data_IF_061786199449
#
_entry.id   IF_061786199449
#
_cell.length_a   1.000
_cell.length_b   1.000
_cell.length_c   1.000
_cell.angle_alpha   90.00
_cell.angle_beta   90.00
_cell.angle_gamma   90.00
#
_symmetry.space_group_name_H-M   'P 1'
#
loop_
_entity.id
_entity.type
_entity.pdbx_description
1 polymer ?
#
# COMPACT_ATOMS: atom_id res chain seq x y z
N UNK A 1 -50.21 -5.63 -4.53
CA UNK A 1 -49.48 -5.48 -2.96
C UNK A 1 -48.84 -6.27 -3.00
N UNK A 2 -47.64 -6.45 -2.78
CA UNK A 2 -46.46 -7.18 -2.20
C UNK A 2 -46.29 -6.84 -0.94
N UNK A 3 -46.59 -6.92 0.56
CA UNK A 3 -46.37 -6.46 1.60
C UNK A 3 -45.07 -7.72 2.13
N UNK A 4 -44.15 -6.44 1.75
CA UNK A 4 -42.79 -6.81 2.14
C UNK A 4 -42.99 -7.05 3.91
N UNK A 5 -42.70 -7.71 4.11
CA UNK A 5 -42.36 -8.44 5.95
C UNK A 5 -40.98 -8.24 6.15
N UNK A 6 -40.91 -7.00 6.71
CA UNK A 6 -39.17 -6.55 7.35
C UNK A 6 -39.66 -7.39 8.61
N UNK A 7 -39.05 -8.53 8.28
CA UNK A 7 -38.66 -9.27 10.33
C UNK A 7 -38.39 -8.50 10.81
N UNK A 8 -38.46 -8.52 12.51
CA UNK A 8 -37.84 -7.72 13.49
C UNK A 8 -36.13 -7.25 13.26
N UNK A 9 -35.18 -8.14 12.13
CA UNK A 9 -33.68 -8.12 12.33
C UNK A 9 -33.70 -7.61 11.22
N UNK A 10 -34.36 -6.81 10.50
CA UNK A 10 -33.81 -6.18 8.98
C UNK A 10 -33.00 -4.83 9.44
N UNK A 11 -32.62 -4.65 10.72
CA UNK A 11 -31.62 -3.80 11.12
C UNK A 11 -30.44 -4.65 11.53
N UNK A 12 -30.27 -5.62 11.73
CA UNK A 12 -29.23 -6.46 12.61
C UNK A 12 -27.85 -6.42 11.17
N UNK A 13 -26.78 -6.38 11.79
CA UNK A 13 -25.67 -6.44 11.24
C UNK A 13 -25.42 -7.93 10.66
N UNK A 14 -24.90 -7.89 9.22
CA UNK A 14 -24.75 -9.32 8.94
C UNK A 14 -23.44 -10.44 9.47
N UNK A 15 -22.76 -9.37 9.35
CA UNK A 15 -21.00 -9.73 9.91
C UNK A 15 -21.07 -9.27 11.44
N UNK A 16 -20.96 -10.52 12.19
CA UNK A 16 -20.37 -9.55 13.44
C UNK A 16 -19.11 -10.21 14.54
N UNK A 17 -18.23 -10.43 13.42
CA UNK A 17 -16.76 -10.34 13.10
C UNK A 17 -16.37 -8.98 12.85
N UNK A 18 -15.08 -9.54 14.19
CA UNK A 18 -14.08 -8.34 14.09
C UNK A 18 -12.82 -8.69 13.48
N UNK A 19 -12.41 -7.89 12.34
CA UNK A 19 -10.95 -7.70 11.72
C UNK A 19 -10.01 -7.98 12.64
N UNK A 20 -8.83 -9.07 12.47
CA UNK A 20 -8.14 -8.75 13.11
C UNK A 20 -6.64 -8.11 12.26
N UNK A 21 -5.77 -7.16 13.52
CA UNK A 21 -4.72 -6.39 12.79
C UNK A 21 -3.85 -7.44 12.30
N UNK A 22 -3.16 -8.92 12.50
CA UNK A 22 -2.85 -10.04 12.28
C UNK A 22 -2.90 -10.41 11.07
N UNK A 23 -3.81 -10.39 10.33
CA UNK A 23 -4.40 -10.96 9.30
C UNK A 23 -3.97 -10.09 7.88
N UNK A 24 -2.46 -9.80 7.54
CA UNK A 24 -2.62 -9.10 6.61
C UNK A 24 -1.03 -9.62 5.44
N UNK A 25 -1.25 -9.54 3.84
CA UNK A 25 -0.13 -9.53 3.28
C UNK A 25 0.40 -8.54 2.27
N UNK A 26 1.76 -7.78 2.55
CA UNK A 26 2.35 -6.65 1.61
C UNK A 26 2.80 -7.34 0.84
N UNK A 27 2.42 -6.78 -0.57
CA UNK A 27 3.36 -7.18 -1.65
C UNK A 27 3.57 -6.25 -2.69
N UNK A 28 5.33 -6.12 -3.09
CA UNK A 28 5.61 -5.02 -4.11
C UNK A 28 5.91 -5.78 -5.34
N UNK A 29 5.61 -5.77 -6.18
CA UNK A 29 5.80 -6.37 -7.32
C UNK A 29 7.36 -6.69 -8.02
N UNK A 30 7.99 -5.28 -7.53
CA UNK A 30 9.37 -5.32 -7.69
C UNK A 30 10.43 -6.36 -6.84
N UNK A 31 9.78 -5.87 -5.45
CA UNK A 31 10.29 -6.73 -4.58
C UNK A 31 10.00 -7.42 -4.18
N UNK A 32 9.42 -9.09 -4.35
CA UNK A 32 8.96 -10.04 -3.35
C UNK A 32 9.64 -10.50 -2.06
N UNK A 33 10.83 -10.49 -2.03
CA UNK A 33 11.71 -10.64 -0.71
C UNK A 33 11.17 -9.52 0.29
N UNK A 34 10.96 -8.40 0.18
CA UNK A 34 9.94 -7.09 1.10
C UNK A 34 8.87 -7.99 1.79
N UNK A 35 8.03 -8.08 0.75
CA UNK A 35 6.62 -8.73 1.07
C UNK A 35 6.31 -9.79 1.92
N UNK A 36 6.87 -11.12 1.68
CA UNK A 36 7.94 -11.87 2.67
C UNK A 36 8.00 -11.90 3.97
N UNK A 37 8.90 -10.51 4.30
CA UNK A 37 9.71 -10.46 5.45
C UNK A 37 8.50 -9.31 6.57
N UNK A 38 7.28 -8.36 6.15
CA UNK A 38 6.69 -7.91 6.46
C UNK A 38 6.50 -8.00 7.64
N UNK A 39 6.49 -7.30 8.72
CA UNK A 39 5.62 -7.72 10.06
C UNK A 39 5.41 -6.79 10.62
N UNK A 40 4.71 -5.11 9.75
CA UNK A 40 4.03 -4.41 10.14
C UNK A 40 3.78 -3.36 9.19
N UNK A 41 2.54 -3.04 8.67
CA UNK A 41 2.10 -1.83 7.59
C UNK A 41 0.88 -1.04 8.53
N UNK A 42 0.92 0.54 7.73
CA UNK A 42 0.13 1.01 7.87
C UNK A 42 -0.95 1.13 7.24
N UNK A 43 -2.08 1.59 6.96
CA UNK A 43 -2.91 1.90 6.06
C UNK A 43 -2.81 3.66 6.35
N UNK A 44 -2.69 4.30 5.54
CA UNK A 44 -2.56 5.90 5.09
C UNK A 44 -3.79 6.60 5.56
N UNK A 45 -3.25 7.67 6.22
CA UNK A 45 -4.52 8.58 6.47
C UNK A 45 -5.35 9.16 4.90
N UNK A 46 -6.49 9.72 5.17
CA UNK A 46 -6.62 10.50 4.10
C UNK A 46 -7.63 11.82 4.79
N UNK A 47 -7.03 13.16 4.48
CA UNK A 47 -7.62 13.97 4.85
C UNK A 47 -7.92 14.92 3.63
N UNK A 48 -9.54 15.18 4.07
CA UNK A 48 -9.93 15.99 3.00
C UNK A 48 -9.83 17.55 3.23
N UNK A 49 -9.61 18.85 2.40
CA UNK A 49 -9.13 19.83 2.90
C UNK A 49 -10.75 20.54 3.20
N UNK A 50 -10.80 21.39 4.23
CA UNK A 50 -11.91 22.43 3.98
C UNK A 50 -11.98 24.17 4.49
N UNK A 51 -12.73 24.40 3.70
CA UNK A 51 -12.31 26.12 3.71
C UNK A 51 -14.38 26.08 4.77
N UNK A 52 -13.57 27.97 5.10
CA UNK A 52 -14.62 28.10 6.20
C UNK A 52 -15.33 29.14 5.20
N UNK A 53 -16.76 29.10 5.04
CA UNK A 53 -17.73 30.22 4.76
C UNK A 53 -17.83 30.92 5.47
N UNK A 54 -17.40 32.54 5.92
CA UNK A 54 -18.01 33.12 6.89
C UNK A 54 -19.85 33.58 6.82
N UNK A 55 -20.06 33.39 7.83
CA UNK A 55 -21.69 33.93 7.62
C UNK A 55 -22.17 35.06 8.93
N UNK A 56 -23.03 35.70 9.38
CA UNK A 56 -23.38 36.55 10.07
C UNK A 56 -23.26 36.13 11.36
N UNK A 57 -24.07 35.29 11.79
CA UNK A 57 -23.72 34.16 13.18
C UNK A 57 -22.54 33.22 13.34
N UNK A 58 -21.82 32.57 12.76
CA UNK A 58 -21.01 31.49 12.54
C UNK A 58 -20.14 30.82 11.12
N UNK A 59 -19.28 30.75 11.22
CA UNK A 59 -18.14 30.58 10.22
C UNK A 59 -19.01 29.07 9.78
N UNK A 60 -18.86 28.70 8.82
CA UNK A 60 -19.88 27.25 8.28
C UNK A 60 -18.83 26.55 7.55
N UNK A 61 -18.02 25.72 7.90
CA UNK A 61 -16.99 24.41 7.22
C UNK A 61 -17.88 23.96 6.18
N UNK A 62 -17.32 24.20 5.08
CA UNK A 62 -17.54 23.80 3.72
C UNK A 62 -16.33 22.49 2.90
N UNK A 63 -16.52 21.30 2.42
CA UNK A 63 -15.74 20.71 2.10
C UNK A 63 -15.29 21.26 1.11
N UNK A 64 -13.74 21.01 1.18
CA UNK A 64 -13.12 21.23 -0.36
C UNK A 64 -12.90 20.60 -1.07
N UNK A 65 -11.88 19.88 -2.19
CA UNK A 65 -11.94 19.43 -3.43
C UNK A 65 -10.86 18.80 -3.10
N UNK A 66 -9.88 19.12 -2.53
CA UNK A 66 -7.71 18.07 -2.26
C UNK A 66 -8.07 17.21 -1.44
N UNK A 67 -7.73 16.15 -1.57
CA UNK A 67 -7.67 14.70 -0.79
C UNK A 67 -5.69 14.74 -0.40
N UNK A 68 -5.58 14.68 0.77
CA UNK A 68 -4.03 14.22 0.95
C UNK A 68 -3.97 13.46 1.45
N UNK A 69 -3.16 12.65 1.16
CA UNK A 69 -3.01 11.13 1.50
C UNK A 69 -1.57 10.99 2.71
N UNK A 70 -1.91 10.18 3.50
CA UNK A 70 -0.14 10.13 4.58
C UNK A 70 0.76 9.34 3.76
N UNK A 71 1.27 8.89 4.41
CA UNK A 71 3.06 8.46 3.95
C UNK A 71 2.95 6.77 4.31
N UNK A 72 3.01 5.93 3.38
CA UNK A 72 2.87 4.47 3.54
C UNK A 72 4.34 4.08 4.36
N UNK A 73 3.48 3.53 6.23
CA UNK A 73 4.99 2.97 6.80
C UNK A 73 4.58 1.71 6.66
N UNK A 74 5.92 1.01 6.29
CA UNK A 74 6.15 -0.68 6.50
C UNK A 74 7.02 -0.89 7.36
N UNK A 75 6.93 -2.00 8.03
CA UNK A 75 8.32 -2.55 8.67
C UNK A 75 8.48 -4.26 8.13
N UNK A 76 9.57 -4.15 8.03
CA UNK A 76 10.08 -6.11 7.78
C UNK A 76 11.41 -6.25 8.47
N UNK A 77 11.48 -7.52 8.47
CA UNK A 77 12.72 -7.71 9.48
C UNK A 77 13.76 -8.37 7.95
N UNK A 78 14.59 -7.71 8.32
CA UNK A 78 15.81 -7.74 7.67
C UNK A 78 16.45 -9.13 7.71
N UNK A 79 16.68 -9.38 6.34
CA UNK A 79 17.50 -10.81 6.14
C UNK A 79 18.58 -11.24 6.60
N UNK A 80 19.43 -12.20 6.60
CA UNK A 80 20.66 -12.83 7.09
C UNK A 80 21.75 -12.32 6.28
N UNK A 81 21.40 -12.10 4.63
CA UNK A 81 22.12 -11.20 3.78
C UNK A 81 22.00 -10.11 3.53
N UNK A 82 20.63 -9.42 4.48
CA UNK A 82 20.74 -7.96 3.98
C UNK A 82 20.25 -7.85 2.55
N UNK A 83 19.91 -8.49 1.51
CA UNK A 83 18.60 -8.48 0.33
C UNK A 83 18.00 -7.44 0.11
N UNK A 84 16.82 -7.97 0.86
CA UNK A 84 15.97 -7.22 1.08
C UNK A 84 16.29 -5.58 1.83
N UNK A 85 17.20 -5.36 2.25
CA UNK A 85 17.34 -4.04 3.04
C UNK A 85 18.01 -3.36 1.80
N UNK A 86 19.30 -4.12 0.83
CA UNK A 86 19.99 -3.61 -0.01
C UNK A 86 18.81 -3.32 -0.87
N UNK A 87 18.17 -3.87 -1.40
CA UNK A 87 17.26 -3.70 -2.66
C UNK A 87 16.02 -2.47 -2.22
N UNK A 88 15.72 -1.94 -1.39
CA UNK A 88 15.44 -0.44 -0.65
C UNK A 88 16.43 0.78 -1.00
N UNK A 89 17.44 0.07 -0.43
CA UNK A 89 18.58 1.06 -0.33
C UNK A 89 18.73 1.55 -2.12
N UNK A 90 19.54 0.15 -3.00
CA UNK A 90 19.35 0.64 -4.09
C UNK A 90 18.43 1.41 -4.90
N UNK A 91 17.59 1.53 -4.48
CA UNK A 91 16.40 2.18 -5.07
C UNK A 91 16.19 3.29 -5.01
N UNK A 92 16.53 3.74 -3.52
CA UNK A 92 16.42 5.11 -2.45
C UNK A 92 18.16 5.93 -3.68
N UNK A 93 19.16 5.02 -3.14
CA UNK A 93 20.01 5.58 -4.16
C UNK A 93 20.14 6.00 -5.89
N UNK A 94 19.38 5.11 -6.29
CA UNK A 94 19.07 5.27 -7.25
C UNK A 94 18.11 6.43 -8.21
N UNK A 95 17.25 6.70 -7.23
CA UNK A 95 16.54 7.67 -7.57
C UNK A 95 17.08 9.39 -7.20
N UNK A 96 18.06 8.94 -6.18
CA UNK A 96 18.72 10.40 -5.28
C UNK A 96 20.10 10.62 -5.79
N UNK A 97 20.64 9.67 -7.00
CA UNK A 97 21.60 9.17 -7.73
C UNK A 97 22.86 10.24 -6.85
N UNK A 98 23.41 10.21 -5.74
CA UNK A 98 24.00 10.70 -4.99
C UNK A 98 25.68 10.89 -5.29
N UNK A 99 26.04 10.11 -6.17
CA UNK A 99 27.32 9.76 -6.90
C UNK A 99 27.26 10.48 -8.14
N UNK A 100 26.74 9.45 -8.97
CA UNK A 100 26.61 10.28 -10.79
C UNK A 100 25.29 10.29 -11.20
N UNK A 101 25.14 10.81 -12.08
CA UNK A 101 23.62 10.88 -13.05
C UNK A 101 23.56 9.43 -13.36
N UNK A 102 24.92 8.74 -13.65
CA UNK A 102 24.88 7.87 -13.95
C UNK A 102 24.03 6.58 -13.41
N UNK A 103 23.64 6.28 -12.15
CA UNK A 103 22.62 6.00 -11.43
C UNK A 103 21.41 5.52 -11.85
N UNK A 104 20.51 7.11 -11.99
CA UNK A 104 19.84 7.41 -12.33
C UNK A 104 19.09 6.60 -13.79
N UNK A 105 20.37 6.67 -14.72
CA UNK A 105 20.15 6.49 -16.01
C UNK A 105 19.78 4.87 -16.31
N UNK A 106 20.89 4.53 -15.44
CA UNK A 106 20.75 2.86 -15.43
C UNK A 106 19.66 2.16 -14.46
N UNK A 107 19.16 3.05 -13.56
CA UNK A 107 17.84 2.58 -13.46
C UNK A 107 16.37 2.93 -14.23
N UNK A 108 16.59 3.57 -14.70
CA UNK A 108 15.62 4.09 -15.47
C UNK A 108 15.89 3.71 -17.33
N UNK A 109 16.64 2.74 -17.50
CA UNK A 109 16.96 2.47 -18.91
C UNK A 109 16.76 0.92 -18.68
N UNK A 110 16.23 0.33 -19.90
CA UNK A 110 15.57 -0.55 -19.85
C UNK A 110 16.71 -1.87 -20.84
N UNK A 111 16.65 -3.10 -20.42
CA UNK A 111 17.54 -3.71 -21.19
C UNK A 111 17.84 -3.66 -23.23
N UNK A 112 16.39 -2.80 -23.59
CA UNK A 112 16.20 -2.68 -24.63
C UNK A 112 17.60 -1.22 -25.05
N UNK A 113 17.79 -0.43 -23.74
CA UNK A 113 18.62 1.12 -24.31
C UNK A 113 17.56 1.93 -23.95
N UNK A 114 16.10 1.81 -24.14
CA UNK A 114 15.04 2.62 -23.89
C UNK A 114 14.85 3.19 -22.35
N UNK A 115 14.85 4.54 -22.16
CA UNK A 115 14.65 5.42 -21.17
C UNK A 115 12.98 5.35 -20.41
N UNK A 116 12.22 3.99 -19.71
CA UNK A 116 11.55 4.00 -18.90
C UNK A 116 11.32 5.04 -17.94
N UNK A 117 10.41 6.37 -17.76
CA UNK A 117 10.53 6.89 -16.46
C UNK A 117 9.58 6.22 -15.29
N UNK A 118 8.61 5.46 -15.91
CA UNK A 118 8.05 4.55 -14.90
C UNK A 118 8.53 3.51 -14.15
N UNK A 119 9.69 3.09 -14.43
CA UNK A 119 10.48 2.10 -14.03
C UNK A 119 10.94 2.28 -12.64
N UNK A 120 11.01 4.06 -12.30
CA UNK A 120 11.02 4.62 -11.19
C UNK A 120 10.19 4.29 -9.92
N UNK A 121 9.02 3.85 -10.32
CA UNK A 121 7.79 3.74 -9.47
C UNK A 121 7.69 2.28 -9.36
N UNK A 122 6.91 1.67 -8.62
CA UNK A 122 6.35 0.28 -8.47
C UNK A 122 4.83 -0.02 -7.89
N UNK A 123 4.34 -0.72 -8.46
CA UNK A 123 2.70 -0.71 -8.02
C UNK A 123 2.93 -2.32 -7.09
N UNK A 124 2.32 -1.88 -5.17
CA UNK A 124 1.96 -2.08 -4.46
C UNK A 124 0.53 -2.53 -4.01
N UNK A 125 0.44 -3.69 -3.11
CA UNK A 125 -0.74 -3.93 -2.44
C UNK A 125 -0.55 -4.83 -0.98
N UNK A 126 -1.63 -4.42 -0.51
CA UNK A 126 -2.01 -4.26 1.12
C UNK A 126 -3.15 -5.29 1.02
N UNK A 127 -2.70 -6.78 1.47
CA UNK A 127 -4.17 -7.79 1.03
C UNK A 127 -4.68 -7.50 2.56
N UNK A 128 -5.80 -7.84 3.27
CA UNK A 128 -6.04 -7.73 4.76
C UNK A 128 -7.02 -8.82 4.01
N UNK A 129 -6.13 -10.05 5.33
CA UNK A 129 -6.84 -11.18 5.76
C UNK A 129 -7.74 -11.46 7.18
N UNK A 130 -9.05 -12.02 6.65
CA UNK A 130 -9.95 -12.68 7.72
C UNK A 130 -8.95 -13.85 8.70
N UNK A 131 -9.95 -14.18 10.15
CA UNK A 131 -9.51 -15.16 10.64
C UNK A 131 -9.29 -16.16 9.84
N UNK A 132 -9.80 -16.58 8.88
CA UNK A 132 -9.96 -17.90 8.05
C UNK A 132 -8.43 -18.04 7.31
N UNK A 133 -7.82 -16.87 7.19
CA UNK A 133 -6.58 -16.47 6.29
C UNK A 133 -6.92 -16.18 4.87
N UNK A 134 -8.19 -15.90 4.47
CA UNK A 134 -8.65 -15.43 3.37
C UNK A 134 -8.61 -13.79 3.19
N UNK A 135 -8.22 -13.62 1.93
CA UNK A 135 -8.44 -12.19 1.40
C UNK A 135 -9.94 -11.65 1.46
N UNK A 136 -9.46 -10.59 2.79
CA UNK A 136 -11.72 -9.89 2.61
C UNK A 136 -10.67 -8.57 1.83
N UNK A 137 -10.08 -8.08 1.87
CA UNK A 137 -9.71 -6.69 0.85
C UNK A 137 -8.59 -6.60 0.45
N UNK A 138 -8.30 -5.48 -0.77
CA UNK A 138 -6.95 -5.53 -1.21
C UNK A 138 -6.62 -3.88 -1.56
N UNK A 139 -5.77 -3.26 -0.73
CA UNK A 139 -5.17 -1.47 -0.98
C UNK A 139 -4.58 -1.89 -1.87
N UNK A 140 -4.91 -1.65 -3.47
CA UNK A 140 -3.85 -1.16 -4.13
C UNK A 140 -3.28 0.35 -4.29
N UNK A 141 -2.04 0.32 -4.36
CA UNK A 141 -1.21 1.67 -3.95
C UNK A 141 -0.61 1.46 -5.65
N UNK A 142 -0.93 3.12 -5.87
CA UNK A 142 -0.43 2.94 -8.22
C UNK A 142 1.06 4.14 -7.68
N UNK A 143 2.03 3.61 -8.03
CA UNK A 143 3.41 4.52 -8.33
C UNK A 143 3.99 5.04 -6.84
N UNK A 144 4.06 3.44 -6.30
CA UNK A 144 4.85 3.84 -4.66
C UNK A 144 6.49 4.30 -5.10
N UNK A 145 7.29 4.79 -4.76
CA UNK A 145 8.71 5.04 -3.77
C UNK A 145 8.81 5.09 -3.48
N UNK A 146 10.02 4.55 -2.65
CA UNK A 146 10.78 4.95 -1.28
C UNK A 146 11.04 6.59 -1.13
N UNK A 147 11.10 7.10 0.26
CA UNK A 147 11.53 8.22 1.03
C UNK A 147 12.31 8.21 1.96
N UNK A 148 12.09 7.38 2.69
CA UNK A 148 13.19 6.72 3.64
C UNK A 148 12.93 5.09 4.38
N UNK A 149 14.91 5.73 4.46
CA UNK A 149 14.70 4.05 5.35
C UNK A 149 15.81 4.10 6.49
N UNK A 150 14.95 3.36 7.60
CA UNK A 150 15.64 3.49 8.90
C UNK A 150 17.04 3.02 9.07
N UNK A 151 17.99 3.42 9.64
CA UNK A 151 19.42 2.72 10.27
C UNK A 151 19.71 1.57 10.86
N UNK A 152 20.30 0.94 10.91
CA UNK A 152 20.41 -0.12 11.48
C UNK A 152 21.35 -0.08 11.94
N UNK A 153 21.67 -0.45 13.76
CA UNK A 153 22.51 -0.63 14.95
C UNK A 153 23.18 -1.49 14.75
N UNK A 154 24.62 -1.51 15.19
CA UNK A 154 25.07 -3.06 15.40
C UNK A 154 25.72 -2.49 16.84
N UNK A 155 25.08 -3.51 17.63
CA UNK A 155 26.16 -3.88 19.39
C UNK A 155 26.54 -4.82 19.73
N UNK A 156 28.04 -5.11 19.55
CA UNK A 156 28.10 -6.41 19.67
C UNK A 156 28.41 -7.09 21.50
N UNK A 157 27.90 -6.10 22.59
CA UNK A 157 27.51 -6.25 23.87
C UNK A 157 26.16 -6.46 23.78
N UNK A 158 25.61 -7.10 22.36
CA UNK A 158 24.16 -7.10 23.00
C UNK A 158 24.54 -9.11 23.39
N UNK A 159 24.00 -9.79 24.62
CA UNK A 159 23.69 -11.07 24.95
C UNK A 159 22.35 -11.87 24.39
N UNK A 160 21.89 -11.16 23.69
CA UNK A 160 20.52 -11.42 23.11
C UNK A 160 20.06 -12.01 21.69
N UNK A 161 19.36 -13.07 21.36
CA UNK A 161 19.32 -12.84 19.84
C UNK A 161 18.21 -12.36 19.52
N UNK A 162 18.65 -11.21 19.20
CA UNK A 162 17.44 -9.97 18.68
C UNK A 162 17.58 -10.03 16.92
N UNK A 163 16.44 -10.20 16.56
CA UNK A 163 16.29 -9.88 14.85
C UNK A 163 16.62 -8.35 14.24
N UNK A 164 17.09 -7.95 13.48
CA UNK A 164 16.80 -6.78 12.82
C UNK A 164 15.72 -6.12 12.44
N UNK A 165 15.11 -4.99 12.71
CA UNK A 165 14.01 -4.79 11.86
C UNK A 165 14.13 -3.30 11.56
N UNK A 166 13.46 -2.95 10.37
CA UNK A 166 13.93 -1.93 9.17
C UNK A 166 12.37 -1.42 8.85
N UNK A 167 12.30 -0.37 8.66
CA UNK A 167 10.89 0.56 8.45
C UNK A 167 11.62 1.11 7.04
N UNK A 168 10.72 1.29 5.96
CA UNK A 168 10.85 2.26 5.33
C UNK A 168 9.22 2.93 4.96
N UNK A 169 9.36 4.44 4.68
CA UNK A 169 8.63 5.33 4.49
C UNK A 169 8.20 5.06 2.76
N UNK A 170 7.13 4.48 1.84
CA UNK A 170 6.83 5.20 0.79
C UNK A 170 5.58 6.00 1.07
N UNK A 171 6.26 6.90 -0.54
CA UNK A 171 4.91 7.62 -1.51
C UNK A 171 4.39 6.93 -2.40
N UNK A 172 3.34 7.59 -2.28
CA UNK A 172 2.41 6.74 -3.79
C UNK A 172 1.25 8.45 -4.19
N UNK A 173 1.19 8.17 -5.27
CA UNK A 173 -0.14 9.11 -6.18
C UNK A 173 -1.66 8.79 -5.62
N UNK A 174 -1.90 7.67 -5.48
CA UNK A 174 -3.34 7.37 -5.06
C UNK A 174 -3.42 5.81 -3.96
N UNK A 175 -4.08 5.78 -3.50
CA UNK A 175 -4.77 3.93 -2.94
C UNK A 175 -5.70 3.94 -3.49
N UNK A 176 -6.58 3.04 -3.40
CA UNK A 176 -7.86 2.27 -4.04
C UNK A 176 -8.22 1.16 -3.05
N UNK A 177 -9.10 0.61 -2.00
CA UNK A 177 -9.31 -0.47 -1.57
C UNK A 177 -10.99 -0.82 -2.56
N UNK A 178 -10.63 -2.16 -2.79
CA UNK A 178 -10.98 -2.91 -3.25
C UNK A 178 -11.58 -4.16 -2.84
N UNK A 179 -12.93 -4.45 -2.57
CA UNK A 179 -13.44 -5.93 -1.76
C UNK A 179 -13.47 -7.25 -3.33
N UNK A 180 -12.70 -8.17 -2.80
CA UNK A 180 -12.46 -9.33 -3.69
C UNK A 180 -13.90 -9.41 -4.20
N UNK A 181 -14.97 -9.34 -4.13
CA UNK A 181 -16.25 -9.66 -4.25
C UNK A 181 -16.43 -9.20 -5.90
N UNK A 182 -16.02 -7.74 -5.63
CA UNK A 182 -16.28 -6.56 -6.87
C UNK A 182 -14.82 -6.95 -8.08
N UNK A 183 -13.96 -8.05 -8.07
CA UNK A 183 -13.09 -8.55 -8.91
C UNK A 183 -13.61 -9.88 -10.03
N UNK A 184 -14.96 -10.81 -8.92
CA UNK A 184 -15.15 -11.77 -9.45
C UNK A 184 -16.16 -11.12 -10.96
N UNK A 185 -16.47 -10.12 -11.37
CA UNK A 185 -17.39 -9.11 -12.49
C UNK A 185 -16.89 -8.90 -13.42
N UNK A 186 -16.00 -8.84 -13.86
CA UNK A 186 -14.15 -8.40 -15.04
C UNK A 186 -14.39 -9.74 -15.60
N UNK A 187 -14.71 -10.12 -16.53
CA UNK A 187 -14.55 -10.86 -17.96
C UNK A 187 -15.38 -11.97 -18.16
N UNK A 188 -16.99 -11.88 -18.29
CA UNK A 188 -17.22 -12.76 -19.59
C UNK A 188 -17.06 -12.29 -20.85
N UNK A 189 -16.11 -12.64 -21.85
CA UNK A 189 -16.29 -12.07 -23.14
C UNK A 189 -17.45 -12.78 -23.72
N UNK A 190 -18.70 -12.13 -24.12
CA UNK A 190 -19.55 -12.18 -24.60
C UNK A 190 -19.02 -13.03 -25.96
N UNK A 191 -19.20 -14.14 -26.73
CA UNK A 191 -19.06 -14.81 -27.35
C UNK A 191 -20.28 -14.27 -28.73
N UNK A 192 -20.30 -13.50 -29.03
CA UNK A 192 -21.03 -13.62 -29.87
C UNK A 192 -21.33 -14.31 -31.11
N UNK A 193 -22.21 -15.86 -31.21
CA UNK A 193 -22.25 -16.09 -31.94
C UNK A 193 -22.34 -15.43 -33.32
N UNK A 194 -21.56 -15.37 -34.47
CA UNK A 194 -21.91 -14.92 -35.64
C UNK A 194 -22.68 -16.21 -36.90
N UNK A 195 -24.26 -16.37 -36.62
CA UNK A 195 -25.17 -17.11 -37.86
C UNK A 195 -24.75 -16.45 -39.34
#
# INVERSE_FOLDING_TARGET
MTSSTRGPLAGQIANRNFLSPVGFKFSLAKFPKITFFCNSALIPEITLGTYQQPSYLKNIDVPGEKLTYGDLDIRFLVDENMENYMAVHNWLTGLGFPETPQQFINKTTDSDGIRDLEEQYCDGGLHILNSNLRDVAIVKFKNLFPVSLTSLSFDATETDINYFTASASFRYTVYNITDKLSLIHISEPTRQLCI
#
